data_IF_968877628275
#
_entry.id   IF_968877628275
#
_cell.length_a   1.000
_cell.length_b   1.000
_cell.length_c   1.000
_cell.angle_alpha   90.00
_cell.angle_beta   90.00
_cell.angle_gamma   90.00
#
_symmetry.space_group_name_H-M   'P 1'
#
loop_
_entity.id
_entity.type
_entity.pdbx_description
1 polymer ?
#
# COMPACT_ATOMS: atom_id res chain seq x y z
N UNK A 1 -11.96 -4.35 -7.74
CA UNK A 1 -13.10 -3.48 -7.88
C UNK A 1 -13.03 -2.14 -8.51
N UNK A 2 -14.06 -1.46 -9.28
CA UNK A 2 -14.25 -0.39 -9.61
C UNK A 2 -14.02 1.15 -8.95
N UNK A 3 -12.87 2.05 -9.14
CA UNK A 3 -12.65 2.69 -8.14
C UNK A 3 -13.79 4.14 -7.46
N UNK A 4 -15.09 3.72 -8.43
CA UNK A 4 -16.28 4.22 -8.14
C UNK A 4 -17.39 3.51 -7.85
N UNK A 5 -17.56 2.70 -7.84
CA UNK A 5 -18.28 1.31 -8.00
C UNK A 5 -19.00 0.99 -9.02
N UNK A 6 -19.84 0.90 -8.77
CA UNK A 6 -21.66 1.07 -9.58
C UNK A 6 -22.58 2.26 -9.43
N UNK A 7 -22.02 3.10 -8.56
CA UNK A 7 -22.52 4.25 -8.31
C UNK A 7 -22.58 5.80 -8.73
N UNK A 8 -21.72 5.75 -9.88
CA UNK A 8 -21.60 6.70 -10.39
C UNK A 8 -20.64 7.12 -11.85
N UNK A 9 -20.57 7.64 -12.61
CA UNK A 9 -19.51 7.59 -14.02
C UNK A 9 -18.43 7.91 -13.45
N UNK A 10 -17.73 8.15 -12.32
CA UNK A 10 -16.64 8.52 -12.69
C UNK A 10 -15.95 7.36 -12.22
N UNK A 11 -14.75 7.17 -12.81
CA UNK A 11 -13.69 6.09 -13.72
C UNK A 11 -14.21 5.33 -14.43
N UNK A 12 -15.56 5.47 -14.73
CA UNK A 12 -16.18 4.65 -15.92
C UNK A 12 -16.32 2.96 -15.70
N UNK A 13 -16.04 2.61 -14.14
CA UNK A 13 -16.08 1.45 -13.84
C UNK A 13 -15.01 0.39 -13.78
N UNK A 14 -14.10 1.34 -14.24
CA UNK A 14 -12.43 0.83 -14.34
C UNK A 14 -11.74 0.65 -12.84
N UNK A 15 -11.04 -0.60 -12.95
CA UNK A 15 -10.47 -0.80 -11.60
C UNK A 15 -9.02 -0.86 -11.97
N UNK A 16 -8.41 -0.39 -10.80
CA UNK A 16 -7.10 0.33 -10.39
C UNK A 16 -6.29 -0.29 -9.09
N UNK A 17 -4.93 -0.14 -8.80
CA UNK A 17 -4.50 -0.84 -7.76
C UNK A 17 -5.34 0.11 -6.32
N UNK A 18 -6.20 0.62 -6.16
CA UNK A 18 -7.14 1.10 -5.70
C UNK A 18 -7.37 -0.25 -4.92
N UNK A 19 -7.97 -1.22 -5.33
CA UNK A 19 -8.60 -2.73 -5.39
C UNK A 19 -7.50 -3.32 -4.18
N UNK A 20 -6.08 -3.60 -4.49
CA UNK A 20 -5.07 -4.13 -3.48
C UNK A 20 -4.54 -3.25 -2.70
N UNK A 21 -4.86 -2.36 -2.25
CA UNK A 21 -4.00 -1.26 -1.53
C UNK A 21 -4.96 -0.78 -0.55
N UNK A 22 -6.05 -0.57 -0.75
CA UNK A 22 -7.10 0.14 0.24
C UNK A 22 -8.69 -1.00 0.49
N UNK A 23 -9.06 -1.53 -0.58
CA UNK A 23 -10.00 -2.68 -0.26
C UNK A 23 -10.06 -4.16 0.02
N UNK A 24 -9.10 -4.61 -0.37
CA UNK A 24 -8.78 -6.27 -0.18
C UNK A 24 -8.23 -6.54 0.63
N UNK A 25 -7.33 -5.80 1.81
CA UNK A 25 -7.53 -5.77 3.25
C UNK A 25 -8.57 -6.11 3.77
N UNK A 26 -9.98 -5.32 3.98
CA UNK A 26 -11.10 -5.82 4.50
C UNK A 26 -11.30 -7.06 3.76
N UNK A 27 -11.93 -7.13 2.39
CA UNK A 27 -12.30 -8.67 2.51
C UNK A 27 -11.24 -9.84 2.62
N UNK A 28 -9.87 -10.01 3.09
CA UNK A 28 -8.92 -10.92 3.37
C UNK A 28 -9.19 -11.16 4.74
N UNK A 29 -9.49 -10.23 5.57
CA UNK A 29 -9.67 -10.16 7.13
C UNK A 29 -11.33 -10.36 7.46
N UNK A 30 -12.14 -10.87 6.62
CA UNK A 30 -13.49 -10.37 6.63
C UNK A 30 -14.81 -11.74 5.60
N UNK A 31 -14.26 -11.81 4.31
CA UNK A 31 -14.29 -12.55 3.64
C UNK A 31 -13.25 -12.90 2.65
N UNK A 32 -12.54 -14.06 2.96
CA UNK A 32 -11.40 -14.40 2.65
C UNK A 32 -11.74 -15.01 1.01
N UNK A 33 -12.78 -15.74 0.66
CA UNK A 33 -13.61 -16.29 -0.55
C UNK A 33 -13.85 -14.93 -1.47
N UNK A 34 -14.36 -13.90 -0.83
CA UNK A 34 -14.30 -12.61 -1.73
C UNK A 34 -13.32 -12.01 -2.75
N UNK A 35 -12.04 -11.96 -1.62
CA UNK A 35 -10.59 -11.31 -1.44
C UNK A 35 -9.93 -12.58 -2.38
N UNK A 36 -9.87 -14.07 -2.78
CA UNK A 36 -10.05 -15.27 -3.15
C UNK A 36 -10.11 -14.37 -5.14
N UNK A 37 -11.59 -14.36 -4.90
CA UNK A 37 -12.15 -13.99 -6.45
C UNK A 37 -11.58 -12.73 -7.34
N UNK A 38 -11.68 -11.88 -6.39
CA UNK A 38 -10.58 -10.49 -6.69
C UNK A 38 -9.37 -11.02 -6.84
N UNK A 39 -8.27 -11.75 -6.31
CA UNK A 39 -7.54 -11.91 -6.47
C UNK A 39 -7.16 -12.82 -8.29
N UNK A 40 -8.11 -13.96 -8.43
CA UNK A 40 -8.25 -14.50 -9.46
C UNK A 40 -8.36 -13.59 -10.72
N UNK A 41 -9.10 -12.92 -10.10
CA UNK A 41 -9.38 -11.72 -11.63
C UNK A 41 -7.69 -10.94 -11.96
N UNK A 42 -7.23 -10.94 -11.15
CA UNK A 42 -5.41 -10.70 -11.57
C UNK A 42 -5.00 -11.70 -12.28
N UNK A 43 -5.14 -12.87 -11.88
CA UNK A 43 -4.35 -14.14 -12.67
C UNK A 43 -5.08 -14.30 -14.48
N UNK A 44 -6.79 -14.24 -14.06
CA UNK A 44 -7.43 -14.57 -15.10
C UNK A 44 -6.92 -13.32 -16.37
N UNK A 45 -6.70 -12.21 -15.96
CA UNK A 45 -5.86 -11.12 -16.86
C UNK A 45 -4.26 -11.16 -17.10
N UNK A 46 -3.78 -11.86 -16.50
CA UNK A 46 -2.09 -12.07 -16.37
C UNK A 46 -1.73 -12.43 -17.83
N UNK A 47 -2.14 -12.97 -19.23
CA UNK A 47 -1.76 -13.20 -20.49
C UNK A 47 -1.91 -11.24 -21.03
N UNK A 48 -2.87 -10.53 -20.91
CA UNK A 48 -3.21 -9.13 -21.21
C UNK A 48 -1.84 -8.34 -20.72
N UNK A 49 -1.76 -8.83 -18.95
CA UNK A 49 -0.56 -8.21 -18.82
C UNK A 49 0.71 -8.22 -18.90
N UNK A 50 1.21 -9.62 -19.23
CA UNK A 50 2.64 -10.50 -20.29
C UNK A 50 2.24 -9.51 -21.56
N UNK A 51 0.95 -9.21 -22.27
CA UNK A 51 1.60 -8.56 -23.59
C UNK A 51 1.71 -7.24 -23.43
N UNK A 52 1.03 -6.22 -22.45
CA UNK A 52 1.66 -5.00 -21.92
C UNK A 52 2.76 -4.73 -21.88
N UNK A 53 3.69 -5.90 -21.24
CA UNK A 53 5.00 -5.53 -20.92
C UNK A 53 6.16 -5.62 -22.23
N UNK A 54 5.71 -6.56 -23.04
CA UNK A 54 5.85 -6.22 -24.50
C UNK A 54 6.18 -5.14 -25.28
N UNK A 55 4.86 -4.58 -25.37
CA UNK A 55 4.24 -3.30 -25.52
C UNK A 55 5.42 -1.93 -25.16
N UNK A 56 5.81 -2.39 -23.62
CA UNK A 56 6.93 -1.64 -23.54
C UNK A 56 8.65 -1.87 -23.71
N UNK A 57 8.55 -2.90 -24.09
CA UNK A 57 10.04 -3.21 -24.64
C UNK A 57 10.73 -4.45 -23.34
N UNK A 58 9.96 -5.11 -23.06
CA UNK A 58 10.34 -6.03 -22.03
C UNK A 58 10.00 -7.35 -22.03
N UNK A 59 11.15 -8.07 -22.22
CA UNK A 59 10.80 -9.48 -22.79
C UNK A 59 10.29 -10.72 -21.93
N UNK A 60 10.48 -10.56 -20.53
CA UNK A 60 9.94 -11.47 -19.86
C UNK A 60 9.48 -10.72 -18.40
N UNK A 61 7.94 -11.42 -18.31
CA UNK A 61 7.50 -10.83 -17.14
C UNK A 61 5.99 -9.94 -17.36
N UNK A 62 5.55 -9.92 -16.30
CA UNK A 62 3.78 -8.78 -16.99
C UNK A 62 4.24 -7.65 -16.09
N UNK A 63 3.30 -6.61 -16.64
CA UNK A 63 2.92 -5.46 -16.38
C UNK A 63 1.10 -5.22 -16.54
N UNK A 64 1.16 -5.02 -15.09
CA UNK A 64 -0.97 -5.21 -15.39
C UNK A 64 -0.77 -3.59 -16.27
N UNK A 65 -2.50 -3.19 -16.42
CA UNK A 65 -2.93 -1.82 -16.82
C UNK A 65 -2.71 -1.14 -15.18
N UNK A 66 -2.85 -0.19 -15.54
CA UNK A 66 -3.26 1.06 -14.31
C UNK A 66 -4.79 0.93 -14.23
N UNK A 67 -5.40 1.38 -15.80
CA UNK A 67 -7.00 1.31 -15.59
C UNK A 67 -7.70 0.40 -16.60
N UNK A 68 -8.18 -0.38 -16.32
CA UNK A 68 -9.13 -1.91 -16.97
C UNK A 68 -10.22 -2.45 -16.37
N UNK A 69 -11.10 -3.04 -17.07
CA UNK A 69 -11.77 -3.75 -17.28
C UNK A 69 -11.49 -5.14 -17.86
N UNK A 70 -10.62 -5.26 -18.41
CA UNK A 70 -10.47 -6.67 -19.84
C UNK A 70 -9.38 -6.99 -19.00
N UNK A 71 -8.31 -5.84 -18.79
CA UNK A 71 -7.03 -6.70 -18.58
C UNK A 71 -6.04 -5.90 -19.63
N UNK A 72 -6.41 -4.87 -20.37
CA UNK A 72 -6.09 -4.11 -21.34
C UNK A 72 -5.99 -2.54 -20.51
N UNK A 73 -5.00 -1.09 -20.75
CA UNK A 73 -5.16 -0.83 -20.53
C UNK A 73 -5.81 0.56 -21.08
N UNK A 74 -6.60 1.43 -20.40
CA UNK A 74 -7.45 2.34 -20.93
C UNK A 74 -6.93 3.88 -20.32
N UNK A 75 -5.81 4.17 -19.32
CA UNK A 75 -5.74 5.33 -19.74
C UNK A 75 -4.63 5.61 -20.41
N UNK A 76 -5.43 6.67 -21.07
CA UNK A 76 -4.48 7.92 -22.18
C UNK A 76 -3.71 8.60 -21.50
N UNK A 77 -3.64 8.74 -20.42
CA UNK A 77 -2.92 9.51 -19.17
C UNK A 77 -0.89 8.43 -19.13
N UNK A 78 -0.43 9.28 -20.04
CA UNK A 78 0.88 8.42 -19.90
C UNK A 78 1.75 8.42 -18.70
N UNK A 79 1.66 9.25 -17.78
CA UNK A 79 2.65 9.65 -16.55
C UNK A 79 1.90 8.37 -15.60
N UNK A 80 0.63 8.30 -15.50
CA UNK A 80 0.31 7.65 -14.69
C UNK A 80 0.03 6.08 -14.92
N UNK A 81 -0.79 6.00 -16.58
CA UNK A 81 -1.08 4.87 -17.21
C UNK A 81 0.41 4.20 -17.57
N UNK A 82 1.16 4.37 -17.71
CA UNK A 82 2.27 3.67 -18.39
C UNK A 82 3.50 3.67 -17.45
N UNK A 83 3.70 4.66 -16.19
CA UNK A 83 4.74 4.49 -15.97
C UNK A 83 4.33 4.35 -14.14
N UNK A 84 3.21 4.43 -13.90
CA UNK A 84 2.85 3.58 -12.00
C UNK A 84 2.95 2.10 -12.08
N UNK A 85 4.35 2.05 -12.06
CA UNK A 85 4.61 0.71 -12.25
C UNK A 85 4.29 -0.57 -10.96
N UNK A 86 4.64 0.45 -10.34
CA UNK A 86 4.12 -0.15 -8.62
C UNK A 86 2.65 -0.96 -8.34
N UNK A 87 1.92 -0.65 -9.22
CA UNK A 87 0.61 -1.51 -9.36
C UNK A 87 0.75 -3.11 -9.80
N UNK A 88 2.58 -3.50 -10.19
CA UNK A 88 2.97 -4.56 -10.14
C UNK A 88 2.89 -5.51 -8.53
N UNK A 89 3.37 -4.43 -8.10
CA UNK A 89 3.81 -4.35 -6.74
C UNK A 89 2.69 -4.77 -5.50
N UNK A 90 2.16 -3.88 -5.88
CA UNK A 90 0.81 -3.83 -4.95
C UNK A 90 0.35 -5.11 -5.15
N UNK A 91 -0.55 -5.36 -6.24
CA UNK A 91 -1.13 -6.90 -6.57
C UNK A 91 0.17 -7.72 -6.25
N UNK A 92 1.36 -7.78 -6.00
CA UNK A 92 2.43 -9.12 -5.23
C UNK A 92 2.06 -8.90 -3.37
N UNK A 93 2.00 -7.98 -3.40
CA UNK A 93 1.92 -7.55 -1.98
C UNK A 93 0.73 -8.04 -1.43
N UNK A 94 -0.02 -7.70 -2.10
CA UNK A 94 -1.46 -7.91 -1.58
C UNK A 94 -1.92 -9.99 -1.83
N UNK A 95 -1.41 -10.07 -2.46
CA UNK A 95 -1.18 -11.92 -2.98
C UNK A 95 -0.71 -12.56 -1.69
N UNK A 96 0.44 -11.75 -1.13
CA UNK A 96 1.50 -12.06 -0.01
C UNK A 96 0.57 -12.09 1.21
N UNK A 97 -0.06 -10.66 1.40
CA UNK A 97 -1.28 -10.57 2.59
C UNK A 97 -2.14 -12.02 2.58
N UNK A 98 -2.51 -11.69 1.45
CA UNK A 98 -3.68 -13.01 1.17
C UNK A 98 -2.83 -13.85 2.47
N UNK A 99 -2.18 -14.57 1.75
CA UNK A 99 -1.18 -15.87 1.77
C UNK A 99 -1.29 -15.81 3.59
N UNK A 100 -0.77 -14.66 3.89
CA UNK A 100 -0.28 -14.99 5.13
C UNK A 100 -1.41 -15.09 5.77
N UNK A 101 -2.47 -14.60 5.60
CA UNK A 101 -4.05 -14.20 6.87
C UNK A 101 -4.93 -15.64 6.44
N UNK A 102 -4.80 -16.14 5.01
CA UNK A 102 -5.39 -17.47 5.07
C UNK A 102 -4.89 -18.67 5.23
N UNK A 103 -3.65 -18.65 4.91
CA UNK A 103 -3.12 -19.86 4.46
C UNK A 103 -3.53 -20.69 3.67
N UNK A 104 -4.01 -20.28 2.63
CA UNK A 104 -4.51 -20.81 1.27
C UNK A 104 -3.29 -21.63 0.40
N UNK A 105 -2.85 -22.40 0.63
CA UNK A 105 -1.82 -23.35 -0.13
C UNK A 105 -2.01 -23.30 -1.18
N UNK A 106 -3.38 -23.77 -1.66
CA UNK A 106 -3.82 -24.29 -3.18
C UNK A 106 -4.19 -23.08 -3.81
N UNK A 107 -4.34 -21.81 -3.41
CA UNK A 107 -4.56 -20.22 -4.51
C UNK A 107 -2.81 -20.15 -4.49
N UNK A 108 -1.89 -19.84 -3.22
CA UNK A 108 -0.79 -19.72 -4.11
C UNK A 108 -0.14 -20.37 -4.82
N UNK A 109 -0.39 -21.92 -4.71
CA UNK A 109 0.20 -22.89 -6.14
C UNK A 109 -0.01 -23.17 -7.06
N UNK A 110 -1.84 -22.79 -7.28
CA UNK A 110 -2.31 -22.64 -8.50
C UNK A 110 -2.53 -21.50 -9.22
N UNK A 111 -2.33 -20.39 -8.27
CA UNK A 111 -2.25 -18.78 -8.73
C UNK A 111 -1.56 -17.86 -8.71
N UNK A 112 -1.30 -17.67 -7.77
CA UNK A 112 -0.69 -16.56 -6.85
C UNK A 112 0.31 -16.53 -7.19
N UNK A 113 1.64 -17.58 -7.08
CA UNK A 113 3.13 -17.63 -7.37
C UNK A 113 3.40 -17.06 -8.78
N UNK A 114 2.62 -17.62 -9.83
CA UNK A 114 2.44 -17.00 -11.30
C UNK A 114 2.14 -15.57 -11.81
N UNK A 115 1.23 -15.07 -10.55
CA UNK A 115 1.28 -13.74 -11.12
C UNK A 115 2.48 -12.62 -10.06
N UNK A 116 2.81 -13.06 -8.80
CA UNK A 116 4.10 -12.90 -8.33
C UNK A 116 5.41 -12.56 -9.14
N UNK A 117 5.89 -14.02 -9.39
CA UNK A 117 6.83 -14.22 -10.43
C UNK A 117 7.02 -13.48 -11.51
N UNK A 118 6.03 -13.44 -12.59
CA UNK A 118 5.76 -12.90 -13.57
C UNK A 118 5.74 -11.32 -13.35
N UNK A 119 5.41 -10.47 -12.22
CA UNK A 119 5.22 -9.18 -11.89
C UNK A 119 7.05 -8.68 -10.93
N UNK A 120 7.41 -10.00 -10.67
CA UNK A 120 8.61 -9.53 -10.46
C UNK A 120 9.49 -9.57 -11.63
N UNK A 121 9.63 -10.95 -12.62
CA UNK A 121 10.57 -10.56 -13.63
C UNK A 121 10.26 -9.36 -14.01
N UNK A 122 9.12 -9.05 -14.38
CA UNK A 122 9.01 -7.42 -14.80
C UNK A 122 10.30 -6.12 -14.23
N UNK A 123 10.62 -6.75 -13.03
CA UNK A 123 11.39 -5.53 -12.01
C UNK A 123 12.61 -5.87 -12.47
N UNK A 124 13.16 -7.19 -13.01
CA UNK A 124 13.81 -7.66 -12.78
C UNK A 124 14.77 -7.52 -14.46
N UNK A 125 13.70 -7.33 -15.54
CA UNK A 125 14.22 -6.36 -16.75
C UNK A 125 14.17 -4.85 -16.91
N UNK A 126 13.57 -4.40 -16.36
CA UNK A 126 13.04 -3.14 -16.28
C UNK A 126 14.33 -2.09 -15.62
N UNK A 127 14.49 -2.92 -14.23
CA UNK A 127 15.60 -1.63 -13.81
C UNK A 127 16.87 -2.22 -14.07
N UNK A 128 18.34 -1.21 -13.63
CA UNK A 128 19.43 -1.37 -13.54
C UNK A 128 20.13 -1.48 -12.73
N UNK A 129 21.55 -2.05 -13.03
CA UNK A 129 22.40 -1.80 -11.49
C UNK A 129 23.05 -0.78 -11.75
N UNK A 130 23.62 -0.40 -10.68
CA UNK A 130 24.67 0.98 -10.58
C UNK A 130 25.27 1.18 -9.45
N UNK A 131 26.12 1.53 -10.28
CA UNK A 131 27.48 1.72 -8.84
C UNK A 131 27.75 3.11 -8.50
N UNK A 132 26.37 2.93 -7.01
CA UNK A 132 25.92 4.28 -5.95
C UNK A 132 27.05 4.09 -5.15
N UNK A 133 27.30 5.20 -3.86
CA UNK A 133 27.50 5.65 -2.95
C UNK A 133 29.30 3.85 -2.79
N UNK A 134 29.74 3.52 -3.51
CA UNK A 134 30.22 3.04 -3.40
C UNK A 134 29.86 1.56 -3.42
N UNK A 135 29.07 1.00 -3.36
CA UNK A 135 28.32 -0.18 -3.45
C UNK A 135 27.59 -0.09 -4.94
N UNK A 136 27.70 -1.85 -5.50
CA UNK A 136 26.25 -1.79 -6.68
C UNK A 136 25.13 -1.72 -6.42
N UNK A 137 24.20 -1.30 -6.55
CA UNK A 137 22.82 -1.05 -6.17
C UNK A 137 21.69 -1.34 -7.28
N UNK A 138 20.91 -2.01 -7.02
CA UNK A 138 19.55 -2.28 -8.00
C UNK A 138 18.63 -1.05 -8.02
N UNK A 139 18.86 -0.37 -9.08
CA UNK A 139 17.79 0.97 -9.51
C UNK A 139 16.78 0.99 -10.31
N UNK A 140 15.76 1.57 -9.95
CA UNK A 140 14.29 1.94 -11.06
C UNK A 140 14.50 2.92 -11.61
N UNK A 141 14.35 3.10 -13.36
CA UNK A 141 14.46 5.02 -13.06
C UNK A 141 13.06 5.25 -14.12
N UNK A 142 12.26 6.47 -14.06
CA UNK A 142 11.57 7.15 -15.21
C UNK A 142 9.72 6.48 -14.51
N UNK A 143 10.04 6.42 -13.43
CA UNK A 143 9.00 5.50 -12.51
C UNK A 143 8.03 6.46 -11.97
N UNK A 144 7.03 6.51 -11.66
CA UNK A 144 5.76 7.78 -11.11
C UNK A 144 4.85 6.77 -9.83
N UNK A 145 5.55 6.65 -9.12
CA UNK A 145 4.92 6.28 -7.71
C UNK A 145 3.59 7.11 -7.09
N UNK A 146 2.82 6.74 -6.03
CA UNK A 146 1.51 7.32 -5.68
C UNK A 146 1.52 8.68 -5.74
N UNK A 147 2.65 9.94 -5.61
CA UNK A 147 2.00 11.03 -5.54
C UNK A 147 2.19 10.99 -7.27
N UNK A 148 0.99 11.43 -8.02
CA UNK A 148 0.75 11.52 -9.09
C UNK A 148 1.24 13.10 -9.37
N UNK A 149 1.72 14.14 -8.62
CA UNK A 149 2.08 15.59 -8.66
C UNK A 149 3.75 15.11 -9.11
N UNK A 150 4.41 14.26 -8.77
CA UNK A 150 5.43 13.55 -9.17
C UNK A 150 5.83 12.69 -10.07
N UNK A 151 6.25 13.13 -11.52
CA UNK A 151 6.21 11.75 -12.13
C UNK A 151 7.65 11.68 -13.19
N UNK A 152 7.60 10.27 -13.68
CA UNK A 152 8.89 10.15 -14.31
C UNK A 152 10.03 10.56 -13.67
N UNK A 153 10.18 10.30 -12.64
CA UNK A 153 11.67 10.17 -11.22
C UNK A 153 12.23 9.06 -11.27
N UNK A 154 13.14 8.95 -10.68
CA UNK A 154 14.48 8.14 -10.51
C UNK A 154 14.42 7.53 -9.47
N UNK A 155 14.28 6.46 -9.50
CA UNK A 155 14.25 5.61 -7.64
C UNK A 155 13.35 6.35 -6.71
N UNK A 156 11.65 6.05 -7.09
CA UNK A 156 11.01 6.68 -6.05
C UNK A 156 10.59 5.39 -4.93
N UNK A 157 11.24 6.02 -3.64
CA UNK A 157 10.80 5.33 -2.15
C UNK A 157 10.03 4.22 -2.41
N UNK A 158 8.78 4.69 -2.98
CA UNK A 158 7.57 3.60 -2.84
C UNK A 158 7.73 2.57 -3.92
N UNK A 159 7.81 2.56 -4.75
CA UNK A 159 8.14 1.78 -6.04
C UNK A 159 9.28 0.86 -5.83
N UNK A 160 10.37 1.23 -5.52
CA UNK A 160 11.54 0.52 -5.57
C UNK A 160 11.52 -0.87 -3.77
N UNK A 161 10.76 0.29 -3.09
CA UNK A 161 10.72 -0.69 -1.76
C UNK A 161 9.37 -2.06 -2.20
N UNK A 162 8.51 -1.57 -2.41
CA UNK A 162 7.25 -2.45 -3.37
C UNK A 162 7.95 -3.78 -4.31
N UNK A 163 8.82 -3.26 -5.07
CA UNK A 163 9.54 -4.23 -5.98
C UNK A 163 10.41 -5.18 -5.12
N UNK A 164 11.40 -4.38 -4.08
CA UNK A 164 12.34 -5.00 -3.48
C UNK A 164 11.34 -6.10 -2.65
N UNK A 165 10.00 -5.94 -1.77
CA UNK A 165 9.54 -7.07 -1.56
C UNK A 165 8.58 -8.13 -2.37
N UNK A 166 8.68 -7.44 -3.86
CA UNK A 166 8.08 -8.47 -4.67
C UNK A 166 9.13 -9.76 -4.91
N UNK A 167 10.27 -9.15 -5.55
CA UNK A 167 11.15 -10.04 -5.76
C UNK A 167 12.08 -10.76 -4.98
N UNK A 168 11.96 -10.38 -3.29
CA UNK A 168 12.15 -11.33 -2.47
C UNK A 168 11.03 -12.70 -2.51
N UNK A 169 9.86 -12.35 -2.07
CA UNK A 169 8.53 -12.67 -2.64
C UNK A 169 8.87 -14.31 -3.72
N UNK A 170 8.92 -13.65 -4.64
CA UNK A 170 9.19 -14.33 -5.89
C UNK A 170 10.42 -15.39 -5.61
N UNK A 171 11.75 -14.51 -5.00
CA UNK A 171 13.00 -15.36 -4.76
C UNK A 171 12.29 -17.00 -3.81
N UNK A 172 11.46 -16.08 -2.62
CA UNK A 172 10.94 -17.14 -1.85
C UNK A 172 10.09 -18.48 -2.38
N UNK A 173 9.31 -18.15 -3.31
CA UNK A 173 8.48 -18.96 -3.87
C UNK A 173 9.27 -20.10 -4.47
N UNK A 174 10.06 -19.56 -5.73
CA UNK A 174 10.88 -20.76 -5.77
C UNK A 174 11.63 -21.45 -5.36
N UNK A 175 12.05 -20.75 -4.27
CA UNK A 175 12.88 -21.64 -3.50
C UNK A 175 12.00 -22.79 -2.56
N UNK A 176 10.98 -22.53 -2.26
CA UNK A 176 10.19 -23.60 -1.57
C UNK A 176 9.11 -24.04 -2.15
N UNK A 177 9.17 -24.25 -3.57
CA UNK A 177 8.53 -25.08 -4.68
C UNK A 177 7.33 -24.80 -5.21
N UNK A 178 6.89 -23.50 -4.63
CA UNK A 178 5.56 -23.43 -5.22
C UNK A 178 5.30 -22.85 -6.39
N UNK A 179 6.49 -22.57 -7.29
CA UNK A 179 6.35 -22.59 -8.66
C UNK A 179 8.06 -22.64 -9.42
N UNK A 180 7.63 -23.23 -10.91
CA UNK A 180 9.10 -23.71 -11.35
C UNK A 180 9.79 -22.21 -11.69
N UNK A 181 10.97 -22.38 -11.27
CA UNK A 181 12.19 -21.52 -11.47
C UNK A 181 12.97 -22.00 -11.39
N UNK A 182 14.42 -21.41 -11.85
CA UNK A 182 15.50 -22.07 -11.88
C UNK A 182 16.58 -21.38 -10.97
N UNK A 183 17.98 -22.26 -10.35
CA UNK A 183 18.17 -21.25 -9.33
C UNK A 183 19.02 -20.27 -9.58
N UNK A 184 19.56 -19.86 -11.19
CA UNK A 184 20.13 -18.40 -11.52
C UNK A 184 19.07 -17.41 -11.24
N UNK A 185 17.67 -17.62 -12.23
CA UNK A 185 16.74 -17.02 -11.28
C UNK A 185 16.03 -16.38 -9.97
N UNK A 186 16.48 -17.44 -8.96
CA UNK A 186 15.73 -17.20 -8.28
C UNK A 186 17.16 -16.51 -7.48
N UNK A 187 18.15 -16.53 -7.55
CA UNK A 187 19.84 -16.10 -7.08
C UNK A 187 19.58 -14.36 -7.66
N UNK A 188 19.27 -14.02 -8.84
CA UNK A 188 18.84 -12.75 -9.52
C UNK A 188 18.00 -12.18 -9.16
N UNK A 189 17.05 -12.78 -8.46
CA UNK A 189 15.37 -11.67 -7.78
C UNK A 189 16.41 -11.76 -6.35
N UNK A 190 17.01 -12.32 -5.69
CA UNK A 190 17.25 -12.30 -4.27
C UNK A 190 18.40 -11.15 -3.90
N UNK A 191 19.16 -11.04 -5.09
CA UNK A 191 20.12 -9.95 -5.06
C UNK A 191 19.88 -8.77 -6.10
N UNK A 192 18.75 -9.07 -6.75
CA UNK A 192 18.56 -7.66 -7.04
C UNK A 192 17.30 -7.11 -5.73
N UNK A 193 17.23 -7.55 -5.23
CA UNK A 193 15.79 -7.23 -3.69
C UNK A 193 17.08 -7.28 -2.87
N UNK A 194 17.79 -7.36 -2.34
CA UNK A 194 18.88 -7.40 -1.39
C UNK A 194 19.51 -5.68 -1.58
N UNK A 195 19.70 -5.99 -3.11
CA UNK A 195 20.63 -4.38 -3.85
C UNK A 195 19.68 -3.09 -3.81
N UNK A 196 18.29 -3.51 -3.65
CA UNK A 196 17.22 -2.28 -4.37
C UNK A 196 17.87 -1.12 -3.47
N UNK A 197 17.91 0.17 -4.12
CA UNK A 197 18.29 1.72 -4.11
C UNK A 197 16.96 1.97 -3.27
N UNK A 198 17.25 2.61 -2.12
CA UNK A 198 15.90 3.45 -1.12
C UNK A 198 16.69 4.09 -0.82
N UNK A 199 16.02 5.59 -1.94
CA UNK A 199 16.72 6.91 -0.84
C UNK A 199 16.49 7.64 0.48
N UNK A 200 17.61 7.98 0.42
CA UNK A 200 17.62 9.27 1.97
C UNK A 200 17.96 10.14 1.82
N UNK A 201 17.55 11.29 2.22
CA UNK A 201 18.16 12.54 2.39
C UNK A 201 18.53 12.82 3.54
N UNK A 202 20.17 12.68 3.66
CA UNK A 202 21.03 12.93 4.90
C UNK A 202 20.76 14.78 5.29
N UNK A 203 20.61 16.09 4.65
CA UNK A 203 20.50 16.96 4.58
C UNK A 203 19.03 16.90 5.36
N UNK A 204 17.90 16.67 4.81
CA UNK A 204 17.00 16.63 6.20
C UNK A 204 16.54 16.13 7.04
N UNK A 205 17.85 14.38 7.02
CA UNK A 205 17.35 13.27 7.51
C UNK A 205 16.02 12.67 8.03
N UNK A 206 16.18 12.46 6.22
CA UNK A 206 14.40 12.05 5.62
C UNK A 206 14.51 10.66 4.61
N UNK A 207 13.62 10.03 5.02
CA UNK A 207 13.89 9.07 3.71
C UNK A 207 12.99 9.77 2.27
N UNK A 208 13.80 9.94 1.67
CA UNK A 208 13.21 10.76 -0.21
C UNK A 208 12.42 9.95 -0.66
N UNK A 209 11.35 11.05 -1.10
CA UNK A 209 10.71 10.34 -2.25
C UNK A 209 11.27 9.99 -3.43
N UNK A 210 12.11 10.72 -3.91
CA UNK A 210 13.20 9.97 -5.15
C UNK A 210 14.40 11.00 -5.09
N UNK A 211 15.50 10.59 -5.82
CA UNK A 211 16.44 11.08 -5.82
C UNK A 211 16.70 12.76 -6.55
N UNK A 212 15.29 13.15 -6.68
CA UNK A 212 15.68 14.66 -6.89
C UNK A 212 14.40 15.71 -6.55
N UNK A 213 13.26 14.70 -5.51
CA UNK A 213 12.24 15.07 -4.40
C UNK A 213 13.10 16.77 -3.38
N UNK A 214 14.63 15.87 -2.87
CA UNK A 214 15.09 17.40 -1.81
C UNK A 214 15.92 18.47 -2.62
N UNK A 215 15.40 18.47 -4.29
CA UNK A 215 16.36 19.20 -4.64
C UNK A 215 15.34 20.43 -5.30
N UNK A 216 13.88 19.94 -5.08
CA UNK A 216 12.85 20.81 -5.78
C UNK A 216 13.03 22.12 -5.05
N UNK A 217 12.09 22.54 -5.37
CA UNK A 217 11.01 24.39 -4.47
C UNK A 217 10.06 23.67 -4.01
N UNK A 218 9.93 24.10 -2.67
CA UNK A 218 8.99 23.81 -1.96
C UNK A 218 7.28 25.07 -2.82
N UNK A 219 6.36 24.03 -3.05
CA UNK A 219 5.11 24.49 -4.14
C UNK A 219 4.47 25.82 -3.23
N UNK A 220 4.06 27.38 -3.77
CA UNK A 220 4.03 28.00 -3.13
C UNK A 220 2.09 28.39 -2.13
N UNK A 221 2.09 27.59 -1.38
CA UNK A 221 1.37 26.90 -0.44
C UNK A 221 0.51 28.09 0.04
N UNK A 222 1.20 29.33 0.56
CA UNK A 222 0.92 30.61 1.31
C UNK A 222 0.54 31.24 0.68
N UNK A 223 0.31 31.09 -1.12
CA UNK A 223 -0.42 31.71 -1.81
C UNK A 223 -1.12 31.48 -2.78
N UNK A 224 -0.96 30.34 -3.08
CA UNK A 224 -2.32 29.43 -3.41
C UNK A 224 -3.68 29.51 -3.33
N UNK A 225 -4.77 29.77 -3.95
CA UNK A 225 -5.71 29.91 -3.32
C UNK A 225 -6.31 28.81 -3.57
N UNK A 226 -8.11 28.62 -2.21
CA UNK A 226 -8.23 27.45 -2.48
C UNK A 226 -9.07 27.10 -3.04
N UNK A 227 -9.81 28.55 -4.14
CA UNK A 227 -10.13 27.84 -5.25
C UNK A 227 -9.62 26.61 -6.36
N UNK A 228 -8.12 26.74 -6.09
CA UNK A 228 -7.38 26.26 -6.83
C UNK A 228 -6.64 24.63 -6.54
N UNK A 229 -7.36 23.95 -6.09
CA UNK A 229 -7.66 22.82 -5.61
C UNK A 229 -8.47 21.91 -6.08
N UNK A 230 -8.73 20.62 -6.45
CA UNK A 230 -7.30 19.76 -6.63
C UNK A 230 -6.53 20.49 -7.71
N UNK A 231 -5.00 20.60 -7.58
CA UNK A 231 -4.17 21.31 -8.53
C UNK A 231 -3.99 21.39 -9.66
N UNK A 232 -4.13 19.74 -10.11
CA UNK A 232 -4.40 19.35 -11.49
C UNK A 232 -5.42 19.49 -12.66
N UNK A 233 -6.37 19.82 -11.19
CA UNK A 233 -7.53 20.77 -12.43
C UNK A 233 -7.21 22.34 -12.97
N UNK A 234 -6.25 23.07 -12.39
CA UNK A 234 -6.21 24.04 -11.95
C UNK A 234 -4.76 24.24 -12.87
N UNK A 235 -3.44 23.60 -12.85
CA UNK A 235 -2.32 23.82 -13.09
C UNK A 235 -1.77 22.81 -13.89
N UNK A 236 -1.07 23.35 -15.04
CA UNK A 236 -0.42 22.17 -15.55
C UNK A 236 0.64 21.50 -15.19
N UNK A 237 0.32 20.14 -15.60
CA UNK A 237 1.76 19.30 -14.81
C UNK A 237 3.14 19.42 -14.55
N UNK A 238 3.58 19.96 -15.70
CA UNK A 238 4.98 20.47 -15.81
C UNK A 238 5.16 21.65 -14.82
N UNK A 239 4.30 22.47 -14.35
CA UNK A 239 4.42 23.45 -13.02
C UNK A 239 4.40 23.04 -11.74
N UNK A 240 3.61 21.87 -11.81
CA UNK A 240 3.27 20.84 -10.00
C UNK A 240 4.95 20.37 -10.46
N UNK A 241 5.13 19.42 -10.93
CA UNK A 241 6.12 18.37 -11.16
C UNK A 241 7.81 19.10 -10.47
N UNK A 242 7.60 20.26 -10.82
CA UNK A 242 8.81 20.88 -10.44
C UNK A 242 8.54 21.54 -9.13
N UNK A 243 8.22 21.25 -8.10
CA UNK A 243 7.61 21.52 -6.92
C UNK A 243 7.57 20.40 -5.93
N UNK A 244 8.14 20.47 -4.85
CA UNK A 244 7.49 19.77 -3.77
C UNK A 244 6.63 19.99 -3.19
N UNK A 245 5.50 18.74 -3.64
CA UNK A 245 4.49 18.33 -3.47
C UNK A 245 3.35 17.66 -3.85
N UNK A 246 2.78 16.95 -2.93
CA UNK A 246 2.18 15.64 -2.72
C UNK A 246 0.80 15.70 -2.95
N UNK A 247 0.46 14.96 -4.04
CA UNK A 247 -1.28 14.48 -3.81
C UNK A 247 -1.58 13.71 -2.83
N UNK A 248 -1.04 13.27 -2.78
CA UNK A 248 -1.47 12.02 -1.44
C UNK A 248 0.10 11.39 -0.79
N UNK A 249 -0.43 9.86 -0.63
CA UNK A 249 0.97 9.61 0.47
C UNK A 249 1.74 8.71 -0.42
N UNK A 250 3.01 8.95 -0.04
CA UNK A 250 3.78 8.16 -1.37
C UNK A 250 4.82 7.32 -0.21
N UNK A 251 5.98 7.82 0.51
CA UNK A 251 6.63 7.45 1.10
C UNK A 251 6.67 7.04 2.10
N UNK A 252 4.94 7.74 2.65
CA UNK A 252 4.50 7.08 4.16
C UNK A 252 3.75 6.51 3.87
N UNK A 253 2.59 5.58 2.71
CA UNK A 253 2.26 4.96 2.41
C UNK A 253 3.72 3.70 2.41
N UNK A 254 4.74 3.75 1.95
CA UNK A 254 5.39 2.32 2.08
C UNK A 254 5.87 2.33 3.79
N UNK A 255 6.15 3.32 4.23
CA UNK A 255 5.93 3.21 6.00
C UNK A 255 5.02 2.94 6.83
N UNK A 256 3.44 3.16 6.01
CA UNK A 256 2.17 2.45 6.58
C UNK A 256 2.18 0.71 6.34
N UNK A 257 3.03 0.32 5.31
CA UNK A 257 2.82 -1.06 4.99
C UNK A 257 3.89 -1.49 5.63
N UNK A 258 5.32 -1.22 5.91
CA UNK A 258 6.48 -2.09 6.11
C UNK A 258 7.20 -1.17 7.45
N UNK A 259 6.05 -1.19 8.53
CA UNK A 259 6.44 -0.48 10.01
C UNK A 259 7.65 -1.13 10.37
N UNK A 260 8.20 -2.12 10.12
CA UNK A 260 9.83 -2.55 10.78
C UNK A 260 10.78 -2.19 10.28
N UNK A 261 10.77 -1.22 9.18
CA UNK A 261 12.12 -1.02 8.13
C UNK A 261 12.19 0.13 8.48
N UNK A 262 11.47 1.02 9.96
CA UNK A 262 12.14 2.58 10.16
C UNK A 262 11.93 2.75 11.55
N UNK A 263 12.51 3.17 12.10
CA UNK A 263 12.48 3.75 13.95
C UNK A 263 10.93 4.76 13.99
N UNK A 264 10.27 4.52 15.57
CA UNK A 264 9.53 5.62 15.54
C UNK A 264 10.21 7.02 15.03
N UNK A 265 11.31 7.44 15.49
CA UNK A 265 11.77 8.62 15.35
C UNK A 265 12.33 8.74 13.96
N UNK A 266 12.24 7.76 13.13
CA UNK A 266 12.39 8.35 11.57
C UNK A 266 11.10 8.50 10.94
N UNK A 267 9.78 7.81 11.36
CA UNK A 267 8.72 8.03 10.91
C UNK A 267 7.90 9.51 11.27
N UNK A 268 8.65 9.70 12.47
CA UNK A 268 7.84 10.94 12.86
C UNK A 268 8.57 12.30 12.29
N UNK A 269 10.18 11.86 11.67
CA UNK A 269 10.65 12.66 10.88
C UNK A 269 10.13 13.00 9.31
N UNK A 270 10.10 11.40 9.01
CA UNK A 270 9.12 11.59 7.85
C UNK A 270 7.39 12.27 7.97
N UNK A 271 7.07 11.68 8.54
CA UNK A 271 5.45 12.02 8.92
C UNK A 271 5.58 14.23 8.93
N UNK A 272 6.70 14.35 9.42
CA UNK A 272 6.64 16.00 9.92
C UNK A 272 6.85 17.10 8.57
N UNK A 273 7.59 15.85 7.84
CA UNK A 273 8.41 16.69 6.35
C UNK A 273 7.10 16.67 5.23
N UNK A 274 6.83 15.45 5.25
CA UNK A 274 5.88 15.26 4.32
C UNK A 274 4.12 15.57 4.28
N UNK A 275 3.71 15.93 5.67
CA UNK A 275 2.18 15.79 5.75
C UNK A 275 2.05 17.68 5.28
N UNK A 276 3.06 18.58 5.46
CA UNK A 276 2.62 19.79 5.42
C UNK A 276 2.31 19.97 3.51
N UNK A 277 3.45 18.89 3.02
CA UNK A 277 3.61 19.08 1.56
C UNK A 277 2.52 18.57 1.24
N UNK A 278 1.92 17.90 1.85
CA UNK A 278 0.46 17.07 1.14
C UNK A 278 -0.68 17.47 1.07
N UNK A 279 -1.46 17.53 -0.27
CA UNK A 279 -2.77 18.66 -0.47
C UNK A 279 -4.15 17.81 -0.34
N UNK A 280 -3.87 16.39 -0.05
CA UNK A 280 -5.22 15.27 0.11
C UNK A 280 -5.78 15.65 -1.00
N UNK A 281 -5.48 16.27 -2.31
CA UNK A 281 -6.26 15.91 -3.27
C UNK A 281 -6.83 14.72 -3.79
N UNK A 282 -6.43 13.38 -3.10
CA UNK A 282 -7.11 12.02 -3.51
C UNK A 282 -7.35 11.64 -2.18
N UNK A 283 -8.73 11.04 -2.46
CA UNK A 283 -9.58 10.23 -1.76
C UNK A 283 -8.73 9.47 -0.79
N UNK A 284 -7.51 8.45 -1.51
CA UNK A 284 -7.07 7.73 -0.87
C UNK A 284 -5.91 8.30 0.21
N UNK A 285 -5.67 9.51 0.59
CA UNK A 285 -4.23 10.23 1.36
C UNK A 285 -4.90 10.20 2.57
N UNK A 286 -5.63 10.43 3.24
CA UNK A 286 -6.14 11.08 4.77
C UNK A 286 -6.21 9.60 5.60
N UNK A 287 -6.48 8.88 4.94
CA UNK A 287 -6.77 7.25 5.99
C UNK A 287 -5.29 6.86 6.61
N UNK A 288 -4.15 6.60 5.08
CA UNK A 288 -2.89 6.71 5.76
C UNK A 288 -2.11 7.41 6.32
N UNK A 289 -2.18 9.03 6.72
CA UNK A 289 -2.01 10.12 7.79
C UNK A 289 -2.73 9.85 8.81
N UNK A 290 -4.14 8.91 9.08
CA UNK A 290 -4.47 8.75 9.87
C UNK A 290 -4.00 7.82 10.97
N UNK A 291 -3.40 6.72 9.64
CA UNK A 291 -3.07 5.49 10.41
C UNK A 291 -1.48 5.74 11.15
N UNK A 292 -0.87 6.51 10.60
CA UNK A 292 0.50 6.63 10.78
C UNK A 292 0.66 7.81 11.90
N UNK A 293 -0.66 8.97 11.77
CA UNK A 293 -0.58 9.73 13.10
C UNK A 293 -0.65 8.89 14.52
N UNK A 294 -1.60 7.63 14.32
CA UNK A 294 -2.00 6.91 15.76
C UNK A 294 -0.74 6.03 15.85
N UNK A 295 -0.34 5.68 15.02
CA UNK A 295 1.37 4.56 15.24
C UNK A 295 2.28 6.10 15.71
N UNK A 296 2.06 7.28 15.78
CA UNK A 296 3.22 8.61 16.36
C UNK A 296 2.36 8.17 17.93
N UNK A 297 1.16 7.98 18.31
CA UNK A 297 0.53 8.20 19.74
C UNK A 297 -0.04 10.07 18.89
N UNK A 298 0.01 10.69 17.84
CA UNK A 298 -1.20 12.01 17.37
C UNK A 298 -2.22 11.62 18.07
N UNK A 299 -3.13 11.61 18.90
CA UNK A 299 -4.77 10.53 18.65
C UNK A 299 -5.71 11.97 17.80
N UNK A 300 -5.51 13.27 18.39
CA UNK A 300 -6.57 14.22 18.26
C UNK A 300 -6.19 14.15 16.39
N UNK A 301 -5.04 14.51 15.96
CA UNK A 301 -4.56 14.41 14.45
C UNK A 301 -5.01 12.85 13.54
N UNK A 302 -4.62 12.27 14.03
CA UNK A 302 -5.35 10.45 13.75
C UNK A 302 -7.13 10.18 13.74
N UNK A 303 -7.60 11.09 14.47
CA UNK A 303 -9.22 10.93 14.92
C UNK A 303 -9.52 11.88 13.96
N UNK A 304 -8.94 12.96 13.47
CA UNK A 304 -9.57 14.29 13.01
C UNK A 304 -9.72 13.53 11.35
N UNK A 305 -8.36 13.14 11.07
CA UNK A 305 -8.31 12.30 9.66
C UNK A 305 -9.04 11.23 9.52
N UNK A 306 -9.04 10.24 10.43
CA UNK A 306 -9.96 9.44 10.07
C UNK A 306 -11.76 10.12 9.83
N UNK A 307 -11.75 11.14 10.82
CA UNK A 307 -13.40 11.70 9.96
C UNK A 307 -13.11 12.35 9.27
N UNK A 308 -12.52 12.53 8.48
CA UNK A 308 -12.61 13.60 7.22
C UNK A 308 -12.71 12.18 6.58
N UNK A 309 -11.64 11.08 6.49
CA UNK A 309 -12.08 9.74 5.23
C UNK A 309 -13.61 9.20 6.13
N UNK A 310 -14.13 8.66 6.61
CA UNK A 310 -15.45 8.32 7.06
C UNK A 310 -16.47 9.10 6.88
N UNK A 311 -16.13 10.25 6.91
CA UNK A 311 -17.70 11.07 6.14
C UNK A 311 -17.11 11.83 5.12
N UNK A 312 -16.00 11.56 3.87
CA UNK A 312 -15.97 11.56 2.73
C UNK A 312 -17.09 12.38 1.96
N UNK A 313 -17.97 11.26 1.51
CA UNK A 313 -18.83 11.03 0.41
C UNK A 313 -20.54 11.32 1.32
N UNK A 314 -20.12 11.61 2.50
CA UNK A 314 -21.36 11.93 3.27
C UNK A 314 -21.67 13.72 3.35
N UNK A 315 -20.81 13.38 3.57
CA UNK A 315 -20.30 15.54 3.89
C UNK A 315 -19.91 16.47 2.51
N UNK A 316 -19.79 15.27 1.27
CA UNK A 316 -18.86 15.86 -0.15
C UNK A 316 -17.53 16.68 -0.23
N UNK A 317 -16.81 16.17 0.91
CA UNK A 317 -15.98 17.01 1.45
C UNK A 317 -14.82 17.20 0.09
N UNK A 318 -14.83 16.09 -1.19
CA UNK A 318 -14.34 16.37 -1.98
C UNK A 318 -14.78 17.20 -3.31
N UNK A 319 -16.22 17.53 -3.38
CA UNK A 319 -17.55 18.56 -4.16
C UNK A 319 -17.45 17.77 -5.14
N UNK A 320 -17.11 16.13 -5.00
CA UNK A 320 -17.28 15.24 -6.46
C UNK A 320 -17.72 14.05 -5.98
N UNK A 321 -18.47 13.70 -5.17
CA UNK A 321 -19.65 12.80 -4.40
C UNK A 321 -20.80 12.31 -5.66
N UNK A 322 -21.28 13.54 -6.30
CA UNK A 322 -22.12 13.46 -7.87
C UNK A 322 -21.50 12.19 -8.79
N UNK A 323 -20.24 11.79 -8.75
CA UNK A 323 -19.36 11.38 -9.64
C UNK A 323 -19.38 9.99 -9.56
N UNK A 324 -19.84 9.80 -7.80
CA UNK A 324 -19.91 8.30 -7.52
C UNK A 324 -19.00 8.59 -6.12
N UNK A 325 -19.50 7.50 -5.45
CA UNK A 325 -18.84 6.84 -3.83
C UNK A 325 -17.20 6.81 -3.79
N UNK A 326 -16.26 6.96 -3.61
CA UNK A 326 -15.34 6.81 -3.57
C UNK A 326 -14.45 5.23 -3.04
N UNK A 327 -14.48 4.31 -3.62
CA UNK A 327 -14.23 2.92 -2.96
C UNK A 327 -13.26 2.69 -2.13
N UNK A 328 -12.24 3.13 -2.91
CA UNK A 328 -11.08 3.08 -2.27
C UNK A 328 -11.35 3.83 -0.64
N UNK A 329 -11.81 4.72 0.03
CA UNK A 329 -11.77 5.67 0.78
C UNK A 329 -12.70 4.85 1.75
N UNK A 330 -14.02 4.43 1.11
CA UNK A 330 -14.54 3.27 1.92
C UNK A 330 -13.69 2.03 2.64
N UNK A 331 -12.97 1.54 1.62
CA UNK A 331 -12.13 0.57 2.20
C UNK A 331 -10.90 1.50 3.34
N UNK A 332 -10.21 2.09 2.84
CA UNK A 332 -9.61 3.05 3.90
C UNK A 332 -10.31 3.71 5.37
N UNK A 333 -11.85 3.92 5.21
CA UNK A 333 -12.51 4.15 6.67
C UNK A 333 -12.24 3.00 7.35
N UNK A 334 -12.22 1.28 7.08
CA UNK A 334 -11.87 0.02 7.99
C UNK A 334 -10.48 -0.03 7.98
N UNK A 335 -9.89 0.42 7.27
CA UNK A 335 -7.92 0.76 7.36
C UNK A 335 -7.79 1.88 8.67
N UNK A 336 -8.13 3.03 8.66
CA UNK A 336 -8.15 3.84 10.15
C UNK A 336 -8.27 2.85 10.76
N UNK A 337 -9.89 2.15 10.84
CA UNK A 337 -10.08 1.70 12.78
C UNK A 337 -8.57 0.40 12.71
N UNK A 338 -8.61 -0.55 11.90
CA UNK A 338 -7.91 -1.65 11.94
C UNK A 338 -6.13 -1.30 12.09
N UNK A 339 -5.58 -1.10 11.01
CA UNK A 339 -4.43 -0.42 10.81
C UNK A 339 -3.82 0.29 11.63
N UNK A 340 -4.75 1.84 11.82
CA UNK A 340 -4.36 2.65 12.62
C UNK A 340 -4.87 2.30 13.90
N UNK A 341 -6.19 3.08 14.75
CA UNK A 341 -6.37 2.74 16.22
C UNK A 341 -5.63 1.69 16.75
N UNK A 342 -6.21 0.49 15.96
CA UNK A 342 -5.41 -1.17 16.74
C UNK A 342 -4.53 -1.06 16.32
N UNK A 343 -3.40 -0.75 15.29
CA UNK A 343 -2.15 -0.83 15.14
C UNK A 343 -1.92 -1.99 14.32
N UNK A 344 -2.72 -2.60 13.45
CA UNK A 344 -3.06 -4.18 13.22
C UNK A 344 -1.92 -4.01 12.06
N UNK A 345 -0.90 -5.02 12.07
CA UNK A 345 0.07 -5.52 11.01
C UNK A 345 0.06 -6.88 11.62
N UNK A 346 0.37 -7.26 9.97
CA UNK A 346 1.27 -8.85 9.87
C UNK A 346 2.61 -9.14 10.03
N UNK A 347 3.55 -9.67 10.74
CA UNK A 347 4.77 -9.62 10.36
C UNK A 347 5.50 -11.39 10.62
N UNK A 348 6.35 -11.57 9.94
CA UNK A 348 7.26 -12.64 10.37
C UNK A 348 5.94 -14.19 10.69
N UNK A 349 4.69 -13.97 9.77
CA UNK A 349 3.43 -15.10 10.56
C UNK A 349 2.40 -15.01 11.36
N UNK A 350 2.68 -13.60 12.32
CA UNK A 350 2.28 -13.31 13.60
C UNK A 350 0.92 -12.11 13.16
N UNK A 351 0.11 -11.87 14.05
CA UNK A 351 -0.61 -11.03 13.80
C UNK A 351 -0.63 -9.98 14.59
N UNK A 352 0.00 -8.96 14.72
CA UNK A 352 0.38 -7.31 15.44
C UNK A 352 -0.67 -6.63 15.83
N UNK A 353 -1.20 -6.29 17.19
CA UNK A 353 -2.15 -5.15 17.50
C UNK A 353 -1.54 -4.31 18.83
N UNK A 354 -1.38 -3.00 18.66
CA UNK A 354 -1.00 -2.01 19.17
C UNK A 354 -2.33 -1.11 19.83
N UNK A 355 -2.21 -0.67 20.62
CA UNK A 355 -4.13 0.05 21.18
C UNK A 355 -3.54 1.53 21.02
N UNK A 356 -4.09 2.22 20.21
CA UNK A 356 -3.58 3.37 19.27
C UNK A 356 -5.31 4.07 19.99
N UNK A 357 -6.37 3.96 20.20
CA UNK A 357 -7.67 4.09 20.70
C UNK A 357 -7.75 5.87 20.60
N UNK A 358 -8.20 6.84 19.70
CA UNK A 358 -8.47 8.33 20.07
C UNK A 358 -9.37 8.24 21.54
N UNK A 359 -9.09 9.36 22.03
CA UNK A 359 -9.78 9.53 23.48
C UNK A 359 -11.87 9.96 23.24
N UNK A 360 -11.90 10.20 21.81
CA UNK A 360 -13.06 10.26 21.36
C UNK A 360 -13.89 8.92 21.28
N UNK A 361 -13.33 7.77 20.88
CA UNK A 361 -13.83 6.56 21.10
C UNK A 361 -14.00 5.72 22.59
N UNK A 362 -14.83 5.54 23.25
CA UNK A 362 -14.69 4.74 24.27
C UNK A 362 -14.43 3.45 24.21
N UNK A 363 -15.07 2.43 22.93
CA UNK A 363 -14.56 1.40 22.47
C UNK A 363 -14.57 0.79 21.23
N UNK A 364 -13.40 0.35 20.10
CA UNK A 364 -13.72 -0.39 19.33
C UNK A 364 -13.70 -1.74 19.30
N UNK A 365 -14.70 -2.78 18.70
CA UNK A 365 -15.13 -3.64 18.91
C UNK A 365 -15.79 -4.32 17.23
N UNK A 366 -14.33 -5.61 17.05
CA UNK A 366 -14.17 -5.83 15.27
C UNK A 366 -13.92 -7.28 15.58
N UNK A 367 -14.05 -7.98 14.65
CA UNK A 367 -14.23 -9.49 14.17
C UNK A 367 -13.19 -9.64 13.16
N UNK A 368 -12.35 -10.64 12.80
CA UNK A 368 -11.13 -10.98 11.72
C UNK A 368 -11.08 -12.14 11.96
N UNK A 369 -10.24 -12.36 10.64
CA UNK A 369 -10.42 -14.15 10.37
C UNK A 369 -8.78 -13.94 9.81
N UNK A 370 -8.13 -14.90 10.43
CA UNK A 370 -6.63 -15.34 10.28
C UNK A 370 -6.32 -16.59 11.10
N UNK A 371 -5.37 -17.24 8.97
CA UNK A 371 -5.06 -18.54 9.36
C UNK A 371 -6.49 -19.77 10.20
N UNK A 372 -7.55 -19.74 9.69
CA UNK A 372 -9.02 -20.30 9.51
C UNK A 372 -9.17 -20.25 11.08
N UNK A 373 -9.05 -19.05 11.68
CA UNK A 373 -9.65 -18.45 13.41
C UNK A 373 -10.82 -17.56 13.24
N UNK A 374 -11.59 -17.47 13.98
CA UNK A 374 -12.20 -15.80 14.28
C UNK A 374 -11.96 -15.45 15.20
N UNK A 375 -11.16 -14.34 15.50
CA UNK A 375 -10.61 -13.65 16.41
C UNK A 375 -11.63 -12.50 16.78
N UNK A 376 -11.63 -12.25 18.03
CA UNK A 376 -12.83 -10.53 18.34
C UNK A 376 -11.36 -9.56 19.18
N UNK A 377 -11.32 -9.00 18.90
CA UNK A 377 -10.89 -7.44 19.33
C UNK A 377 -11.70 -6.05 19.76
N UNK A 378 -11.67 -6.06 21.20
CA UNK A 378 -12.07 -4.64 21.45
C UNK A 378 -10.89 -4.49 22.19
N UNK A 379 -11.35 -2.76 21.93
CA UNK A 379 -10.18 -1.92 22.44
C UNK A 379 -10.99 -0.82 23.63
N UNK A 380 -10.30 -0.54 24.47
CA UNK A 380 -10.82 0.07 25.34
C UNK A 380 -9.54 1.50 25.67
N UNK A 381 -9.93 2.58 26.81
CA UNK A 381 -8.84 3.31 26.74
C UNK A 381 -7.21 2.80 27.35
N UNK A 382 -7.63 1.82 28.51
CA UNK A 382 -6.68 1.36 29.57
C UNK A 382 -6.60 -0.34 29.26
N UNK A 383 -7.13 -0.29 28.09
CA UNK A 383 -6.80 -2.03 27.83
C UNK A 383 -7.59 -2.77 27.05
N UNK A 384 -6.24 -3.80 26.05
CA UNK A 384 -6.81 -3.95 25.07
C UNK A 384 -7.64 -5.65 25.10
N UNK A 385 -8.53 -6.17 24.49
CA UNK A 385 -8.56 -7.70 25.00
C UNK A 385 -8.71 -8.05 23.53
N UNK A 386 -7.84 -9.83 23.57
CA UNK A 386 -8.31 -10.64 22.05
C UNK A 386 -8.75 -11.78 22.58
N UNK A 387 -9.76 -12.48 21.94
CA UNK A 387 -9.97 -13.67 21.91
C UNK A 387 -10.29 -14.38 20.85
N UNK A 388 -9.88 -15.86 21.11
CA UNK A 388 -10.70 -16.63 19.84
C UNK A 388 -12.17 -16.82 19.80
N UNK A 389 -12.81 -16.54 19.14
CA UNK A 389 -14.46 -16.86 18.65
C UNK A 389 -14.52 -18.35 18.03
N UNK A 390 -13.99 -18.92 17.11
CA UNK A 390 -13.65 -20.03 16.58
C UNK A 390 -12.28 -19.97 16.04
N UNK A 391 -12.05 -21.52 16.00
CA UNK A 391 -10.56 -21.70 15.90
C UNK A 391 -9.78 -22.46 16.98
N UNK A 392 -8.36 -22.51 16.91
CA UNK A 392 -7.68 -23.02 17.87
C UNK A 392 -6.68 -21.80 18.42
N UNK A 393 -6.24 -21.98 19.51
CA UNK A 393 -5.46 -21.20 19.66
C UNK A 393 -3.78 -20.29 18.95
N UNK A 394 -3.72 -19.25 19.05
CA UNK A 394 -2.57 -19.06 18.39
C UNK A 394 -1.95 -17.77 19.09
N UNK A 395 -0.48 -17.43 18.80
CA UNK A 395 0.59 -16.38 19.08
C UNK A 395 0.26 -15.22 18.41
N UNK A 396 0.13 -14.14 19.24
CA UNK A 396 0.13 -13.08 18.36
C UNK A 396 1.08 -12.22 19.47
N UNK A 397 0.96 -10.60 19.25
CA UNK A 397 1.31 -9.76 19.72
C UNK A 397 0.75 -8.81 19.97
N UNK A 398 0.78 -8.59 21.17
CA UNK A 398 -0.70 -7.72 21.97
C UNK A 398 -0.27 -6.68 22.89
N UNK A 399 0.25 -5.07 22.16
CA UNK A 399 0.63 -3.98 23.09
C UNK A 399 2.05 -4.38 23.49
N UNK A 400 2.90 -4.71 22.32
CA UNK A 400 4.26 -5.20 22.36
C UNK A 400 5.14 -6.73 23.19
N UNK A 401 3.65 -7.17 23.58
CA UNK A 401 4.00 -8.55 24.62
C UNK A 401 3.58 -9.45 23.49
N UNK A 402 4.36 -11.04 23.64
CA UNK A 402 3.95 -12.30 22.39
C UNK A 402 2.71 -12.60 23.62
N UNK A 403 1.77 -13.09 23.46
CA UNK A 403 0.75 -13.71 24.39
C UNK A 403 -0.23 -15.02 23.19
N UNK A 404 -0.31 -15.79 23.96
CA UNK A 404 -1.56 -17.27 23.84
C UNK A 404 -2.75 -16.79 24.06
N UNK A 405 -3.39 -16.96 22.55
CA UNK A 405 -4.38 -16.13 22.72
C UNK A 405 -5.64 -17.66 22.23
N UNK A 406 -6.63 -17.38 23.25
CA UNK A 406 -7.00 -19.22 23.42
C UNK A 406 -8.85 -18.45 22.93
N UNK A 407 -9.95 -19.92 23.37
CA UNK A 407 -11.45 -18.78 23.68
C UNK A 407 -11.81 -18.68 25.07
N UNK A 408 -12.08 -17.54 25.39
CA UNK A 408 -12.36 -16.29 26.41
C UNK A 408 -11.76 -16.04 27.26
N UNK A 409 -10.44 -16.16 26.84
CA UNK A 409 -9.33 -15.56 27.43
C UNK A 409 -8.80 -13.82 27.06
N UNK A 410 -9.15 -12.84 27.89
CA UNK A 410 -8.71 -11.51 27.68
C UNK A 410 -7.10 -11.82 28.11
N UNK A 411 -6.70 -11.24 27.03
CA UNK A 411 -4.89 -10.87 27.01
C UNK A 411 -5.06 -8.84 27.28
N UNK A 412 -5.12 -8.76 28.80
CA UNK A 412 -4.86 -7.94 29.41
C UNK A 412 -3.51 -7.00 28.75
N UNK A 413 -3.91 -5.97 27.39
CA UNK A 413 -2.63 -5.36 26.71
C UNK A 413 -2.68 -3.87 27.70
N UNK A 414 -1.85 -4.07 29.15
CA UNK A 414 -1.04 -2.87 30.07
C UNK A 414 -0.46 -3.51 31.17
#
# INVERSE_FOLDING_TARGET
>A
MAAKGITGPGYEGHYFWDTEMYMLPFFIYTQPQMAKQLLHYRYSILPQARQRARDLGVTKGALYAWRTINGEEASAYFPAGTAQYHINADIAHTIKLYFEVTDDQDFLREQGAAVVLETARFWLQFGGWEQRDGKQQFCLYKVTGPDEYTALVDNNYYTNRMAKENMAFAAWLIQQGYIDGDADEQAQLASASEAMYLPYDATNQVTAQDDNSPKMPLWPFATTAATQYPLLLHYHPLMIYRHRVNKQADTLLAEMLFPEDQSQEQLARDYDYYEPITTHDSSLSRSIFSILASRLDRRDKAYSYYMDTSLMDLVDLQGNAKDGLHEANLGGSWLGLTYGFAGMYVAAGKLHITNHLPQEINQLSYRLRFRGRVLEVQLMQDSTQVQVVSGTPLMMVVDGREVEVTSGTIANGR
#
